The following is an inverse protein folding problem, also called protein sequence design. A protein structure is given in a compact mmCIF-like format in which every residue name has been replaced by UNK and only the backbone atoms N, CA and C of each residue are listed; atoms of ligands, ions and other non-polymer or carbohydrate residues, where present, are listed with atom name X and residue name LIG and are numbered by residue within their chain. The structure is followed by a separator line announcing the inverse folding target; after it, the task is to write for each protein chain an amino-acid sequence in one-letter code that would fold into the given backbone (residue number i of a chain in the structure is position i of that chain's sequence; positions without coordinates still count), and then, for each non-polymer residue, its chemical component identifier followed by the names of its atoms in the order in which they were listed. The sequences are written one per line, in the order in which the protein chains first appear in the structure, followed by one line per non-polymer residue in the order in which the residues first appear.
data_IF_620070057680
#
_entry.id   IF_620070057680
#
_cell.length_a   1.000
_cell.length_b   1.000
_cell.length_c   1.000
_cell.angle_alpha   90.00
_cell.angle_beta   90.00
_cell.angle_gamma   90.00
#
_symmetry.space_group_name_H-M   'P 1'
#
loop_
_entity.id
_entity.type
_entity.pdbx_description
1 polymer ?
#
# COMPACT_ATOMS: atom_id res chain seq x y z
N UNK A 1 -11.41 -17.12 2.15
CA UNK A 1 -12.22 -15.47 1.17
C UNK A 1 -11.58 -14.26 2.31
N UNK A 2 -11.15 -13.73 1.30
CA UNK A 2 -10.24 -12.39 2.06
C UNK A 2 -11.49 -11.77 1.47
N UNK A 3 -12.10 -10.80 2.47
CA UNK A 3 -13.18 -9.52 1.61
C UNK A 3 -12.12 -8.52 0.89
N UNK A 4 -12.84 -8.59 -0.01
CA UNK A 4 -12.78 -7.54 -1.16
C UNK A 4 -13.07 -5.88 -0.60
N UNK A 5 -12.40 -5.30 -0.86
CA UNK A 5 -12.37 -3.92 -0.39
C UNK A 5 -13.85 -3.20 -0.57
N UNK A 6 -14.76 -3.92 -1.47
CA UNK A 6 -16.21 -3.68 -1.65
C UNK A 6 -16.75 -3.70 -0.45
N UNK A 7 -16.63 -4.67 0.02
CA UNK A 7 -17.50 -5.10 1.42
C UNK A 7 -17.15 -4.28 2.18
N UNK A 8 -16.62 -3.35 2.70
CA UNK A 8 -16.08 -2.00 3.59
C UNK A 8 -17.04 -1.35 3.33
N UNK A 9 -18.20 -1.19 1.83
CA UNK A 9 -19.45 -0.01 1.67
C UNK A 9 -20.54 -0.55 1.90
N UNK A 10 -20.91 -1.72 2.59
CA UNK A 10 -21.75 -2.35 2.33
C UNK A 10 -22.44 -2.15 4.16
N UNK A 11 -21.65 -1.45 4.98
CA UNK A 11 -22.08 -1.75 6.53
C UNK A 11 -21.66 -0.40 7.05
N UNK A 12 -21.56 0.64 6.75
CA UNK A 12 -21.23 2.06 6.85
C UNK A 12 -22.77 2.36 8.21
N UNK A 13 -22.26 1.84 9.35
CA UNK A 13 -23.62 1.80 10.16
C UNK A 13 -23.57 3.38 10.92
N UNK A 14 -22.23 4.15 10.65
CA UNK A 14 -22.01 5.11 11.87
C UNK A 14 -21.23 6.11 10.92
N UNK A 15 -21.71 7.49 11.02
CA UNK A 15 -21.34 8.38 10.42
C UNK A 15 -20.84 9.63 11.42
N UNK A 16 -19.52 10.34 11.29
CA UNK A 16 -18.78 11.18 11.97
C UNK A 16 -18.82 12.52 11.28
N UNK A 17 -19.32 13.81 11.72
CA UNK A 17 -18.85 15.14 11.45
C UNK A 17 -17.52 15.60 12.51
N UNK A 18 -16.44 16.32 12.09
CA UNK A 18 -15.32 16.93 12.63
C UNK A 18 -15.53 17.87 12.06
N UNK A 19 -15.37 18.97 12.96
CA UNK A 19 -15.21 20.71 12.69
C UNK A 19 -13.99 21.01 13.54
N UNK A 20 -12.58 20.98 12.94
CA UNK A 20 -11.29 21.70 13.61
C UNK A 20 -10.81 22.43 12.97
N UNK A 21 -9.57 23.73 13.63
CA UNK A 21 -8.78 24.50 12.91
C UNK A 21 -8.16 23.82 12.06
N UNK A 22 -7.53 24.66 10.93
CA UNK A 22 -6.45 24.18 10.01
C UNK A 22 -5.23 24.16 10.55
N UNK A 23 -5.20 24.99 11.62
CA UNK A 23 -3.68 25.11 12.32
C UNK A 23 -3.99 24.32 13.65
N UNK A 24 -4.65 23.88 13.38
CA UNK A 24 -5.20 22.90 14.84
C UNK A 24 -4.83 21.24 14.05
N UNK A 25 -5.02 20.97 12.76
CA UNK A 25 -4.39 19.73 12.20
C UNK A 25 -3.41 19.87 11.60
N UNK A 26 -2.53 18.46 11.82
CA UNK A 26 -0.85 18.38 11.29
C UNK A 26 -1.39 16.60 10.63
N UNK A 27 -0.86 16.88 9.61
CA UNK A 27 -0.46 16.00 8.39
C UNK A 27 1.11 15.16 9.26
N UNK A 28 0.91 13.85 9.64
CA UNK A 28 1.84 13.21 10.21
C UNK A 28 2.56 12.37 8.69
N UNK A 29 3.37 12.70 9.10
CA UNK A 29 4.20 12.34 7.94
C UNK A 29 5.38 10.94 8.21
N UNK A 30 4.46 9.54 7.87
CA UNK A 30 4.95 8.26 8.14
C UNK A 30 6.17 8.27 7.75
N UNK A 31 7.48 8.56 7.90
CA UNK A 31 8.82 7.90 7.31
C UNK A 31 8.61 6.77 7.00
N UNK A 32 8.88 6.13 5.79
CA UNK A 32 8.26 4.42 5.55
C UNK A 32 9.05 3.62 6.09
N UNK A 33 8.75 3.15 7.27
CA UNK A 33 9.06 2.18 7.63
C UNK A 33 8.94 1.13 6.79
N UNK A 34 10.02 0.25 6.05
CA UNK A 34 9.98 -0.04 4.88
C UNK A 34 9.99 -1.77 5.94
N UNK A 35 8.66 -2.04 5.45
CA UNK A 35 8.18 -3.14 6.27
C UNK A 35 8.69 -4.75 5.72
N UNK A 36 9.90 -4.95 6.26
CA UNK A 36 10.57 -6.56 5.42
C UNK A 36 9.69 -7.39 6.14
N UNK A 37 8.55 -7.85 5.29
CA UNK A 37 7.55 -8.71 5.48
C UNK A 37 6.63 -8.87 3.84
N UNK A 38 7.22 -7.99 3.28
CA UNK A 38 6.67 -8.98 1.62
C UNK A 38 7.61 -9.55 0.74
N UNK A 39 7.14 -10.73 0.66
CA UNK A 39 7.84 -11.38 -0.56
C UNK A 39 8.85 -10.81 -1.51
N UNK A 40 9.99 -10.36 -1.08
CA UNK A 40 10.98 -9.69 -2.14
C UNK A 40 10.20 -10.18 -3.89
N UNK A 41 9.70 -9.39 -4.54
CA UNK A 41 8.95 -9.44 -5.83
C UNK A 41 10.31 -9.73 -6.83
N UNK A 42 11.30 -9.13 -6.71
CA UNK A 42 12.15 -8.88 -7.61
C UNK A 42 12.97 -10.30 -7.16
N UNK A 43 12.81 -10.77 -5.75
CA UNK A 43 13.82 -12.57 -5.66
C UNK A 43 12.98 -13.61 -6.51
N UNK A 44 11.67 -13.18 -6.08
CA UNK A 44 11.03 -14.33 -6.55
C UNK A 44 11.13 -14.05 -8.06
N UNK A 45 10.87 -12.86 -8.74
CA UNK A 45 11.14 -13.21 -10.19
C UNK A 45 12.53 -13.23 -11.04
N UNK A 46 13.40 -13.07 -9.72
CA UNK A 46 15.10 -13.70 -9.90
C UNK A 46 14.75 -15.26 -10.00
N UNK A 47 14.48 -15.97 -8.91
CA UNK A 47 14.25 -17.18 -8.58
C UNK A 47 13.56 -17.75 -9.95
N UNK A 48 11.88 -16.85 -10.44
CA UNK A 48 11.44 -17.80 -11.48
C UNK A 48 12.45 -18.03 -12.76
N UNK A 49 13.64 -16.91 -12.97
CA UNK A 49 14.00 -16.73 -14.31
C UNK A 49 15.36 -18.18 -13.90
N UNK A 50 15.77 -18.38 -12.68
CA UNK A 50 16.37 -19.36 -12.45
C UNK A 50 15.88 -20.68 -13.10
N UNK A 51 14.57 -20.79 -12.30
CA UNK A 51 13.55 -22.26 -12.81
C UNK A 51 13.27 -22.43 -14.10
N UNK A 52 13.36 -20.92 -14.87
CA UNK A 52 12.87 -21.08 -16.41
C UNK A 52 14.39 -21.89 -17.07
N UNK A 53 15.26 -21.25 -16.64
CA UNK A 53 16.68 -21.58 -17.27
C UNK A 53 16.58 -23.46 -16.34
N UNK A 54 16.67 -23.79 -15.61
CA UNK A 54 16.52 -24.92 -15.39
C UNK A 54 15.40 -25.92 -16.22
N UNK A 55 14.60 -25.62 -16.68
CA UNK A 55 14.02 -26.02 -17.63
C UNK A 55 14.35 -26.19 -19.12
N UNK A 56 14.99 -25.17 -19.50
CA UNK A 56 15.71 -25.38 -20.13
C UNK A 56 16.87 -26.33 -20.67
N UNK A 57 17.80 -26.48 -19.64
CA UNK A 57 18.60 -27.62 -19.38
C UNK A 57 18.39 -28.48 -19.21
N UNK A 58 17.14 -28.73 -18.46
CA UNK A 58 16.49 -30.52 -18.58
C UNK A 58 16.22 -30.66 -19.98
N UNK A 59 15.66 -29.79 -20.21
CA UNK A 59 15.15 -30.43 -21.84
C UNK A 59 16.05 -30.77 -22.82
N UNK A 60 17.57 -30.20 -22.36
CA UNK A 60 18.57 -30.66 -23.62
C UNK A 60 19.17 -32.45 -22.85
N UNK A 61 18.66 -32.67 -22.12
CA UNK A 61 18.99 -34.35 -21.87
C UNK A 61 18.84 -35.42 -22.14
N UNK A 62 19.11 -36.20 -22.35
CA UNK A 62 18.78 -37.33 -23.81
C UNK A 62 18.30 -38.15 -22.88
N UNK A 63 18.70 -38.62 -21.66
CA UNK A 63 17.84 -39.74 -21.15
C UNK A 63 16.38 -39.30 -20.60
N UNK A 64 15.23 -40.43 -20.30
CA UNK A 64 13.94 -40.21 -19.32
C UNK A 64 14.21 -39.42 -18.07
N UNK A 65 13.85 -38.28 -18.37
CA UNK A 65 13.74 -37.29 -16.76
C UNK A 65 12.28 -37.01 -16.63
N UNK A 66 11.09 -37.72 -16.47
CA UNK A 66 10.10 -37.03 -16.43
C UNK A 66 9.79 -36.03 -15.59
N UNK A 67 10.56 -37.40 -14.16
CA UNK A 67 9.90 -37.05 -12.94
C UNK A 67 10.85 -35.38 -12.60
N UNK A 68 12.08 -34.82 -13.07
CA UNK A 68 12.87 -33.46 -12.97
C UNK A 68 11.97 -32.97 -13.92
N UNK A 69 10.84 -33.06 -14.66
CA UNK A 69 10.35 -31.87 -15.69
C UNK A 69 9.28 -31.68 -14.41
N UNK A 70 8.89 -32.62 -14.05
CA UNK A 70 7.16 -32.22 -13.10
C UNK A 70 8.00 -31.53 -11.86
N UNK A 71 8.96 -31.85 -10.83
CA UNK A 71 9.47 -30.93 -10.14
C UNK A 71 9.45 -29.31 -10.88
N UNK A 72 10.30 -29.46 -11.84
CA UNK A 72 10.13 -27.77 -12.09
C UNK A 72 9.15 -27.38 -12.45
N UNK A 73 7.85 -27.65 -13.08
CA UNK A 73 6.97 -27.12 -12.96
C UNK A 73 6.22 -27.25 -12.07
N UNK A 74 6.26 -27.94 -10.90
CA UNK A 74 5.46 -27.22 -9.64
C UNK A 74 6.38 -26.46 -9.10
N UNK A 75 7.57 -26.22 -8.91
CA UNK A 75 8.63 -24.76 -8.87
C UNK A 75 8.31 -23.98 -9.62
N UNK A 76 7.86 -24.00 -11.35
CA UNK A 76 7.31 -22.66 -11.63
C UNK A 76 6.22 -22.35 -11.20
N UNK A 77 5.33 -23.31 -11.22
CA UNK A 77 3.56 -22.89 -10.69
C UNK A 77 3.46 -22.20 -9.13
N UNK A 78 4.54 -22.71 -8.01
CA UNK A 78 4.69 -22.07 -6.81
C UNK A 78 5.34 -20.62 -7.22
N UNK A 79 6.32 -20.31 -7.79
CA UNK A 79 6.90 -19.38 -7.79
C UNK A 79 5.93 -18.16 -8.77
N UNK A 80 5.10 -18.71 -9.54
CA UNK A 80 4.07 -17.96 -10.67
C UNK A 80 2.64 -17.53 -9.46
N UNK A 81 2.44 -18.61 -8.47
CA UNK A 81 1.28 -18.42 -7.45
C UNK A 81 1.78 -16.87 -6.64
N UNK A 82 3.15 -17.23 -6.27
CA UNK A 82 3.78 -16.29 -4.69
C UNK A 82 3.87 -14.49 -5.95
N UNK A 83 4.58 -15.06 -6.86
CA UNK A 83 4.14 -13.85 -7.76
C UNK A 83 2.70 -13.09 -8.12
N UNK A 84 1.89 -13.86 -8.24
CA UNK A 84 0.13 -13.27 -8.55
C UNK A 84 -0.10 -13.08 -7.24
N UNK A 85 -0.03 -13.05 -5.79
CA UNK A 85 -0.48 -13.31 -4.63
C UNK A 85 0.42 -11.60 -4.42
N UNK A 86 1.60 -11.72 -4.62
CA UNK A 86 2.42 -10.84 -4.32
C UNK A 86 2.37 -9.24 -5.33
N UNK A 87 1.23 -9.52 -6.23
CA UNK A 87 1.10 -8.11 -7.20
C UNK A 87 -0.78 -8.00 -7.23
N UNK A 88 -1.33 -9.01 -6.18
CA UNK A 88 -2.41 -8.69 -5.62
C UNK A 88 -2.25 -8.00 -4.07
N UNK A 89 -1.47 -8.07 -3.85
CA UNK A 89 -0.79 -7.41 -2.42
C UNK A 89 -0.10 -6.62 -2.74
N UNK A 90 -0.12 -5.94 -3.75
CA UNK A 90 1.23 -4.96 -4.20
C UNK A 90 -0.09 -2.96 -3.62
N UNK A 91 -0.69 -3.39 -2.09
CA UNK A 91 -0.78 -2.23 -1.58
C UNK A 91 -0.82 -2.38 -0.08
N UNK A 92 0.62 -1.88 0.10
CA UNK A 92 1.03 -2.16 1.89
C UNK A 92 -0.16 -1.31 2.47
N UNK A 93 -0.39 -2.69 3.77
CA UNK A 93 -1.30 -2.47 4.37
C UNK A 93 -1.20 -0.86 4.95
N UNK A 94 -0.27 -0.30 5.30
CA UNK A 94 0.35 1.50 5.45
C UNK A 94 0.57 2.46 4.70
N UNK A 95 0.11 2.12 3.01
CA UNK A 95 0.78 2.58 1.98
C UNK A 95 -0.92 3.57 1.27
N UNK A 96 -1.76 4.01 2.16
CA UNK A 96 -2.66 4.01 1.89
C UNK A 96 -4.02 4.41 3.30
N UNK A 97 -2.80 5.31 3.81
CA UNK A 97 -3.11 5.60 5.37
C UNK A 97 -2.62 7.13 5.29
N UNK A 98 -3.57 7.90 6.04
CA UNK A 98 -3.11 9.64 6.23
C UNK A 98 -3.54 9.43 8.14
N UNK A 99 -2.27 9.73 8.44
CA UNK A 99 -2.29 10.15 9.81
C UNK A 99 -2.51 11.38 10.23
N UNK A 100 -3.23 12.00 11.22
CA UNK A 100 -3.89 13.12 11.49
C UNK A 100 -3.50 13.19 12.93
N UNK A 101 -3.00 14.57 13.51
CA UNK A 101 -2.99 15.34 14.79
C UNK A 101 -4.19 16.15 14.89
N UNK A 102 -4.53 16.08 15.62
CA UNK A 102 -6.03 17.16 15.66
C UNK A 102 -5.85 17.64 17.17
N UNK A 103 -5.40 18.62 17.30
CA UNK A 103 -5.32 19.55 18.57
C UNK A 103 -7.10 20.52 19.01
N UNK A 104 -7.23 20.10 20.18
CA UNK A 104 -8.98 20.57 20.15
C UNK A 104 -8.19 20.69 21.70
N UNK A 105 -9.39 21.78 22.28
CA UNK A 105 -9.44 22.21 23.78
C UNK A 105 -9.05 21.53 25.02
N UNK A 106 -9.69 20.18 24.82
CA UNK A 106 -9.38 19.11 25.90
C UNK A 106 -8.28 18.04 25.47
N UNK A 107 -7.64 17.91 24.52
CA UNK A 107 -6.47 16.90 23.97
C UNK A 107 -6.35 16.80 22.64
N UNK A 108 -5.46 16.60 22.18
CA UNK A 108 -4.69 16.09 20.90
C UNK A 108 -5.07 14.50 20.27
N UNK A 109 -6.01 14.39 19.74
CA UNK A 109 -6.93 13.39 19.01
C UNK A 109 -5.94 12.78 17.42
N UNK A 110 -5.25 11.73 17.29
CA UNK A 110 -4.68 11.07 16.80
C UNK A 110 -5.81 10.30 15.51
N UNK A 111 -6.05 10.37 14.46
CA UNK A 111 -7.11 9.88 13.67
C UNK A 111 -6.06 9.80 12.46
N UNK A 112 -6.32 8.23 12.04
CA UNK A 112 -6.11 7.57 11.04
C UNK A 112 -7.22 7.03 10.12
N UNK A 113 -6.77 8.02 9.04
CA UNK A 113 -7.51 7.61 7.91
C UNK A 113 -7.59 6.42 7.00
N UNK A 114 -7.78 5.55 6.71
CA UNK A 114 -7.65 4.52 5.55
C UNK A 114 -8.51 5.29 4.06
N UNK A 115 -7.72 4.64 2.87
CA UNK A 115 -8.09 4.87 1.69
C UNK A 115 -7.96 3.72 0.83
N UNK A 116 -9.25 3.68 -0.33
CA UNK A 116 -8.95 2.33 -1.02
C UNK A 116 -8.23 2.72 -1.82
N UNK A 117 -7.32 3.86 -2.16
CA UNK A 117 -6.19 4.13 -2.93
C UNK A 117 -5.79 4.55 -2.81
N UNK A 118 -4.21 4.88 -3.15
CA UNK A 118 -2.97 5.96 -3.24
C UNK A 118 -3.57 7.33 -3.44
N UNK A 119 -4.33 7.65 -4.90
CA UNK A 119 -5.02 8.64 -5.66
C UNK A 119 -5.53 9.66 -4.35
N UNK A 120 -6.17 8.74 -3.86
CA UNK A 120 -7.49 9.77 -2.85
C UNK A 120 -7.04 10.11 -1.95
N UNK A 121 -5.47 9.12 -1.00
CA UNK A 121 -5.32 9.56 -0.34
C UNK A 121 -4.26 11.49 -0.66
N UNK A 122 -3.58 11.03 -1.64
CA UNK A 122 -2.75 12.10 -2.55
C UNK A 122 -3.26 13.40 -2.71
N UNK A 123 -4.41 13.58 -2.95
CA UNK A 123 -5.63 14.45 -3.54
C UNK A 123 -6.12 14.75 -2.05
N UNK A 124 -6.71 14.41 -0.88
CA UNK A 124 -6.64 14.91 0.91
C UNK A 124 -5.57 15.32 0.86
N UNK A 125 -4.59 15.03 1.11
CA UNK A 125 -3.15 15.84 1.43
C UNK A 125 -2.96 16.82 0.42
N UNK A 126 -2.74 16.91 -0.30
CA UNK A 126 -2.79 17.88 -1.20
C UNK A 126 -3.45 19.13 -1.17
N UNK A 127 -4.98 18.69 -0.73
CA UNK A 127 -6.03 19.77 -0.34
C UNK A 127 -6.03 20.60 0.81
N UNK A 128 -5.43 19.29 1.81
CA UNK A 128 -4.87 20.27 3.14
C UNK A 128 -4.32 21.08 3.32
N UNK A 129 -2.90 20.44 2.36
CA UNK A 129 -1.75 21.67 2.17
C UNK A 129 -2.22 22.42 1.48
N UNK A 130 -3.13 23.00 0.74
CA UNK A 130 -3.38 23.83 -0.31
C UNK A 130 -4.10 24.88 0.93
N UNK A 131 -5.19 24.81 1.10
CA UNK A 131 -6.03 25.08 2.49
C UNK A 131 -4.89 26.13 3.42
N UNK A 132 -3.61 24.84 4.05
CA UNK A 132 -2.93 25.62 4.36
C UNK A 132 -2.39 26.64 3.91
N UNK A 133 -1.74 26.82 3.27
CA UNK A 133 -0.93 27.62 2.26
C UNK A 133 -1.93 29.00 2.14
N UNK A 134 -3.07 28.94 1.73
CA UNK A 134 -4.01 29.94 1.42
C UNK A 134 -4.52 30.60 2.36
N UNK A 135 -4.59 29.76 3.62
CA UNK A 135 -4.97 30.93 4.77
C UNK A 135 -4.04 31.76 5.54
N UNK A 136 -2.63 31.27 5.14
CA UNK A 136 -0.84 32.14 5.58
C UNK A 136 -1.11 32.97 4.66
N UNK A 137 -1.34 33.07 3.59
CA UNK A 137 -1.24 33.94 2.39
C UNK A 137 -2.35 35.23 3.37
N UNK A 138 -3.64 34.61 3.05
CA UNK A 138 -4.64 35.86 3.82
C UNK A 138 -4.18 36.44 5.13
N UNK A 139 -3.93 36.04 5.96
CA UNK A 139 -3.42 36.48 7.07
C UNK A 139 -2.29 37.31 7.12
N UNK A 140 -1.76 37.25 6.12
CA UNK A 140 -0.23 38.01 6.27
C UNK A 140 -0.83 39.26 5.23
N UNK A 141 -1.51 39.04 4.41
CA UNK A 141 -2.23 40.51 3.73
C UNK A 141 -3.32 41.25 4.42
N UNK A 142 -4.05 40.72 5.47
CA UNK A 142 -4.51 41.70 6.50
C UNK A 142 -3.50 42.15 7.65
N UNK A 143 -2.21 42.08 7.59
CA UNK A 143 -1.43 42.58 8.88
C UNK A 143 -0.61 43.59 8.72
N UNK A 144 -0.85 44.03 7.09
CA UNK A 144 0.36 44.85 6.52
C UNK A 144 -0.88 46.28 5.94
#
# INVERSE_FOLDING_TARGET
KTPFGQDFTENIKHKVWLRVGLYDVEIVKTQGQVYKSVVDREQVKDDLNVVTQMAELAGKLTCHHQGLEEMIKDLNSNLSRQLSEASTRNIPPDSNKMELLVTTQADVIHIVIGFSTAEKENVLGSSVHRSKTQTQFAVKQKSS
#
